data_IF_247374756975
#
_entry.id   IF_247374756975
#
_cell.length_a   1.000
_cell.length_b   1.000
_cell.length_c   1.000
_cell.angle_alpha   90.00
_cell.angle_beta   90.00
_cell.angle_gamma   90.00
#
_symmetry.space_group_name_H-M   'P 1'
#
loop_
_entity.id
_entity.type
_entity.pdbx_description
1 polymer ?
#
# COMPACT_ATOMS: atom_id res chain seq x y z
N UNK A 1 -9.82 -21.67 2.07
CA UNK A 1 -9.71 -20.24 0.77
C UNK A 1 -10.90 -19.66 1.00
N UNK A 2 -12.20 -19.34 0.67
CA UNK A 2 -13.22 -18.43 0.70
C UNK A 2 -12.93 -17.79 2.11
N UNK A 3 -12.16 -18.15 3.36
CA UNK A 3 -11.75 -16.94 4.63
C UNK A 3 -10.48 -16.27 4.12
N UNK A 4 -9.47 -16.93 3.85
CA UNK A 4 -8.66 -16.12 3.16
C UNK A 4 -8.84 -15.16 2.13
N UNK A 5 -9.28 -15.19 1.47
CA UNK A 5 -9.50 -14.32 -0.10
C UNK A 5 -10.92 -13.21 0.73
N UNK A 6 -11.26 -13.89 1.12
CA UNK A 6 -12.38 -12.63 2.49
C UNK A 6 -11.60 -11.55 2.93
N UNK A 7 -10.69 -12.20 3.87
CA UNK A 7 -10.23 -11.52 4.89
C UNK A 7 -9.13 -10.51 3.77
N UNK A 8 -8.76 -11.43 2.45
CA UNK A 8 -7.52 -10.35 1.85
C UNK A 8 -8.64 -9.12 1.05
N UNK A 9 -9.60 -9.46 0.51
CA UNK A 9 -10.31 -8.30 -0.07
C UNK A 9 -10.95 -7.44 0.51
N UNK A 10 -11.30 -8.08 2.39
CA UNK A 10 -11.76 -6.62 3.17
C UNK A 10 -10.72 -5.54 3.68
N UNK A 11 -9.08 -6.63 3.42
CA UNK A 11 -8.42 -5.57 4.09
C UNK A 11 -7.65 -4.73 2.52
N UNK A 12 -7.94 -5.18 1.55
CA UNK A 12 -7.44 -4.30 0.08
C UNK A 12 -8.37 -2.93 -0.11
N UNK A 13 -9.74 -3.21 1.01
CA UNK A 13 -10.50 -2.34 0.86
C UNK A 13 -9.63 -0.85 1.18
N UNK A 14 -9.21 -0.36 2.17
CA UNK A 14 -8.17 0.08 2.58
C UNK A 14 -7.24 0.63 1.94
N UNK A 15 -6.83 -0.26 1.41
CA UNK A 15 -5.55 0.14 0.40
C UNK A 15 -6.17 0.64 -0.85
N UNK A 16 -7.37 0.14 -1.14
CA UNK A 16 -7.48 0.72 -2.49
C UNK A 16 -8.30 2.61 -2.37
N UNK A 17 -8.85 2.71 -1.35
CA UNK A 17 -8.94 3.84 -0.86
C UNK A 17 -7.96 4.85 -1.35
N UNK A 18 -6.99 4.40 -0.50
CA UNK A 18 -5.98 5.62 -0.27
C UNK A 18 -5.32 5.48 -1.43
N UNK A 19 -5.12 4.65 -2.39
CA UNK A 19 -4.57 4.49 -3.67
C UNK A 19 -5.60 5.37 -5.00
N UNK A 20 -7.31 5.21 -4.70
CA UNK A 20 -7.82 6.01 -5.16
C UNK A 20 -7.69 7.76 -5.07
N UNK A 21 -7.39 8.15 -3.83
CA UNK A 21 -7.32 9.27 -3.41
C UNK A 21 -5.95 9.81 -3.70
N UNK A 22 -4.45 8.99 -3.26
CA UNK A 22 -3.39 9.10 -4.53
C UNK A 22 -3.99 10.19 -5.95
N UNK A 23 -4.60 9.13 -6.58
CA UNK A 23 -4.96 9.25 -8.11
C UNK A 23 -5.79 10.48 -7.95
N UNK A 24 -6.38 10.96 -7.12
CA UNK A 24 -7.47 12.38 -7.57
C UNK A 24 -6.63 13.14 -7.01
N UNK A 25 -6.05 13.39 -6.35
CA UNK A 25 -4.90 14.72 -5.52
C UNK A 25 -4.48 14.98 -6.96
N UNK A 26 -3.81 14.93 -7.93
CA UNK A 26 -3.50 15.63 -8.89
C UNK A 26 -4.12 16.70 -9.67
N UNK A 27 -5.71 15.84 -9.99
CA UNK A 27 -7.20 16.10 -10.09
C UNK A 27 -7.39 18.04 -9.52
N UNK A 28 -7.08 17.98 -7.89
CA UNK A 28 -7.67 19.01 -7.29
C UNK A 28 -6.35 20.11 -7.20
N UNK A 29 -5.21 19.88 -7.95
CA UNK A 29 -4.16 20.59 -8.31
C UNK A 29 -4.45 21.52 -9.60
N UNK A 30 -5.26 20.56 -10.39
CA UNK A 30 -5.75 21.21 -11.77
C UNK A 30 -6.94 22.97 -11.56
N UNK A 31 -7.69 21.92 -10.49
CA UNK A 31 -8.49 22.77 -9.90
C UNK A 31 -8.48 24.33 -9.66
N UNK A 32 -7.47 24.29 -8.41
CA UNK A 32 -6.33 25.10 -7.91
C UNK A 32 -6.14 25.95 -8.82
N UNK A 33 -5.17 25.55 -10.16
CA UNK A 33 -4.47 26.33 -10.93
C UNK A 33 -5.42 27.08 -11.72
N UNK A 34 -6.71 26.23 -11.75
CA UNK A 34 -7.91 27.15 -12.77
C UNK A 34 -8.50 28.12 -12.13
N UNK A 35 -8.62 28.20 -10.89
CA UNK A 35 -9.39 29.25 -9.79
C UNK A 35 -8.13 30.32 -9.96
N UNK A 36 -6.83 29.97 -10.15
CA UNK A 36 -5.88 31.23 -9.93
C UNK A 36 -5.83 31.68 -11.39
N UNK A 37 -6.09 31.13 -12.43
CA UNK A 37 -6.08 31.94 -13.42
C UNK A 37 -7.36 32.56 -13.45
N UNK A 38 -8.89 32.08 -13.22
CA UNK A 38 -9.68 32.97 -13.15
C UNK A 38 -9.83 34.08 -12.61
N UNK A 39 -9.44 34.09 -11.27
CA UNK A 39 -9.22 35.36 -10.06
C UNK A 39 -8.05 36.24 -10.75
N UNK A 40 -6.80 35.96 -11.30
CA UNK A 40 -6.03 36.79 -12.43
C UNK A 40 -6.66 37.38 -13.08
N UNK A 41 -7.23 36.78 -14.26
CA UNK A 41 -8.17 37.47 -15.53
C UNK A 41 -9.22 38.90 -14.56
N UNK A 42 -9.83 38.36 -13.67
CA UNK A 42 -10.34 39.18 -12.98
C UNK A 42 -9.61 40.66 -12.41
N UNK A 43 -8.25 40.37 -12.26
CA UNK A 43 -7.29 41.59 -12.00
C UNK A 43 -6.21 42.11 -12.90
N UNK A 44 -6.95 41.90 -14.27
CA UNK A 44 -5.76 42.13 -15.35
C UNK A 44 -5.48 43.34 -15.66
N UNK A 45 -5.72 44.37 -15.45
CA UNK A 45 -5.71 45.48 -14.62
C UNK A 45 -4.16 46.61 -13.99
N UNK A 46 -4.17 45.29 -13.22
CA UNK A 46 -3.17 45.18 -11.92
C UNK A 46 -1.63 45.44 -12.72
N UNK A 47 -0.49 46.00 -11.29
CA UNK A 47 0.54 45.79 -12.37
C UNK A 47 1.03 44.36 -12.25
N UNK A 48 2.20 44.41 -13.29
CA UNK A 48 2.99 42.82 -13.78
C UNK A 48 3.25 42.38 -12.09
N UNK A 49 4.04 43.10 -11.09
CA UNK A 49 3.90 41.82 -9.85
C UNK A 49 2.98 41.37 -8.89
N UNK A 50 1.89 42.33 -9.49
CA UNK A 50 0.21 41.52 -8.84
C UNK A 50 0.40 40.33 -9.06
N UNK A 51 0.50 40.38 -10.87
CA UNK A 51 -0.16 39.61 -11.47
C UNK A 51 0.61 38.27 -11.50
N UNK A 52 1.68 38.45 -11.57
CA UNK A 52 2.59 37.56 -11.15
C UNK A 52 2.77 36.66 -9.77
N UNK A 53 2.00 37.07 -8.93
CA UNK A 53 1.99 36.52 -7.64
C UNK A 53 0.60 36.05 -7.35
N UNK A 54 -0.13 36.51 -8.40
CA UNK A 54 -1.50 35.55 -8.05
C UNK A 54 -1.37 34.19 -9.14
N UNK A 55 -0.32 34.60 -10.19
CA UNK A 55 -0.16 33.13 -11.37
C UNK A 55 0.70 32.16 -10.32
N UNK A 56 2.21 32.87 -10.10
CA UNK A 56 2.44 32.23 -8.90
C UNK A 56 1.78 31.38 -8.17
N UNK A 57 0.62 31.67 -7.05
CA UNK A 57 -0.26 30.90 -6.48
C UNK A 57 -0.83 29.80 -7.22
N UNK A 58 -1.29 30.23 -8.10
CA UNK A 58 -1.95 29.05 -9.25
C UNK A 58 -1.11 28.07 -9.80
N UNK A 59 0.54 28.24 -9.89
CA UNK A 59 1.17 26.96 -9.85
C UNK A 59 1.62 26.22 -8.79
N UNK A 60 1.68 26.78 -7.94
CA UNK A 60 1.95 26.10 -6.40
C UNK A 60 1.22 25.04 -6.30
N UNK A 61 -1.02 25.37 -6.64
CA UNK A 61 -1.54 24.22 -6.23
C UNK A 61 -1.46 23.32 -6.87
N UNK A 62 -1.00 23.51 -8.24
CA UNK A 62 -1.07 21.95 -9.25
C UNK A 62 0.50 20.98 -8.98
N UNK A 63 1.66 21.58 -8.39
CA UNK A 63 3.16 21.41 -7.83
C UNK A 63 2.40 20.55 -6.74
N UNK A 64 1.36 21.57 -5.44
CA UNK A 64 1.31 20.80 -4.27
C UNK A 64 0.25 19.19 -4.63
N UNK A 65 -0.40 19.55 -5.49
CA UNK A 65 -1.34 18.00 -6.30
C UNK A 65 -0.57 17.35 -6.36
N UNK A 66 0.87 17.17 -7.14
CA UNK A 66 1.47 16.10 -7.96
C UNK A 66 2.24 15.55 -6.69
N UNK A 67 2.97 16.62 -6.26
CA UNK A 67 3.79 16.26 -5.02
C UNK A 67 3.29 15.50 -3.74
N UNK A 68 2.14 15.80 -3.43
CA UNK A 68 1.18 14.68 -2.38
C UNK A 68 0.82 13.80 -3.23
N UNK A 69 0.17 13.29 -4.17
CA UNK A 69 0.17 12.51 -4.69
C UNK A 69 1.51 11.07 -5.27
N UNK A 70 2.13 11.58 -5.81
CA UNK A 70 3.28 10.54 -5.89
C UNK A 70 4.19 10.78 -4.74
N UNK A 71 4.63 11.64 -3.96
CA UNK A 71 5.77 11.51 -2.81
C UNK A 71 5.04 11.18 -1.72
N UNK A 72 3.84 11.17 -1.57
CA UNK A 72 3.41 11.25 -0.02
C UNK A 72 1.81 9.96 0.27
N UNK A 73 0.89 9.67 -1.10
CA UNK A 73 0.16 8.81 -1.26
C UNK A 73 0.21 7.52 -1.69
N UNK A 74 0.63 7.52 -3.13
CA UNK A 74 1.29 6.43 -3.78
C UNK A 74 1.97 5.17 -2.84
N UNK A 75 3.21 6.29 -2.35
CA UNK A 75 4.32 5.11 -1.66
C UNK A 75 3.64 4.48 -0.50
N UNK A 76 2.39 5.32 0.54
CA UNK A 76 2.23 4.96 1.44
C UNK A 76 1.00 3.60 0.97
N UNK A 77 0.34 4.10 0.15
CA UNK A 77 -0.76 2.84 -0.65
C UNK A 77 0.19 1.92 -1.19
N UNK A 78 1.45 1.70 -1.58
CA UNK A 78 2.32 0.60 -1.69
C UNK A 78 2.75 -0.49 -0.77
N UNK A 79 3.52 0.59 0.63
CA UNK A 79 3.25 0.03 1.38
C UNK A 79 2.09 -0.80 2.13
N UNK A 80 1.11 -0.21 2.11
CA UNK A 80 -0.37 -0.63 3.10
C UNK A 80 -0.50 -2.16 2.36
N UNK A 81 -0.15 -1.59 0.90
CA UNK A 81 -0.52 -3.52 0.46
C UNK A 81 0.56 -4.72 0.35
N UNK A 82 1.70 -3.81 0.46
CA UNK A 82 2.69 -5.05 0.85
C UNK A 82 2.42 -5.79 2.30
N UNK A 83 2.22 -5.26 3.38
CA UNK A 83 1.70 -4.97 4.45
C UNK A 83 0.42 -5.99 4.69
N UNK A 84 -0.47 -5.81 3.78
CA UNK A 84 -1.77 -6.20 3.87
C UNK A 84 -1.21 -7.88 3.41
N UNK A 85 -0.43 -8.33 1.92
CA UNK A 85 0.48 -9.16 1.95
C UNK A 85 1.08 -10.10 2.56
N UNK A 86 1.90 -9.42 3.24
CA UNK A 86 2.37 -10.16 4.20
C UNK A 86 1.38 -10.83 5.60
N UNK A 87 0.52 -9.87 5.82
CA UNK A 87 -0.42 -10.52 7.01
C UNK A 87 -1.08 -11.72 6.38
N UNK A 88 -1.47 -11.70 5.07
CA UNK A 88 -2.78 -12.75 5.11
C UNK A 88 -1.61 -14.12 4.41
N UNK A 89 0.09 -14.03 3.93
CA UNK A 89 0.69 -14.79 4.31
C UNK A 89 0.76 -15.92 5.15
N UNK A 90 0.46 -15.44 6.25
CA UNK A 90 0.73 -15.97 7.63
C UNK A 90 -0.57 -17.15 7.64
N UNK A 91 -1.44 -16.54 7.10
CA UNK A 91 -2.58 -17.72 6.76
C UNK A 91 -2.64 -18.85 6.28
N UNK A 92 -1.98 -18.68 4.74
CA UNK A 92 -1.66 -19.22 3.86
C UNK A 92 -0.64 -20.38 4.25
N UNK A 93 0.30 -19.35 5.27
CA UNK A 93 1.40 -20.58 5.89
C UNK A 93 0.88 -21.70 6.72
N UNK A 94 -0.30 -20.96 7.78
CA UNK A 94 -1.32 -21.96 8.15
C UNK A 94 -1.77 -23.12 7.87
N UNK A 95 -3.17 -22.58 6.53
CA UNK A 95 -3.74 -23.32 5.59
C UNK A 95 -2.57 -24.84 5.29
N UNK A 96 -1.55 -24.55 4.70
CA UNK A 96 -0.74 -25.35 3.61
C UNK A 96 -0.11 -26.58 5.08
N UNK A 97 0.23 -26.19 6.11
CA UNK A 97 0.55 -27.17 7.49
C UNK A 97 -0.40 -27.45 7.76
N UNK A 98 -1.73 -27.53 7.64
CA UNK A 98 -2.87 -28.11 7.70
C UNK A 98 -3.35 -29.06 6.82
N UNK A 99 -3.42 -28.66 5.74
CA UNK A 99 -3.40 -29.33 4.58
C UNK A 99 -2.25 -30.24 4.42
N UNK A 100 -1.36 -30.58 4.63
CA UNK A 100 -0.05 -31.47 4.81
C UNK A 100 -0.49 -32.54 5.75
N UNK A 101 -0.88 -32.24 7.14
CA UNK A 101 -1.14 -33.08 8.24
C UNK A 101 -2.38 -33.81 7.51
N UNK A 102 -2.98 -32.97 7.30
CA UNK A 102 -4.76 -33.73 7.23
C UNK A 102 -4.25 -35.15 5.19
N UNK A 103 -3.33 -34.68 4.45
CA UNK A 103 -2.60 -35.59 3.87
C UNK A 103 -1.94 -37.09 4.29
N UNK A 104 -1.61 -36.47 5.58
CA UNK A 104 -0.75 -38.01 6.75
C UNK A 104 0.39 -37.78 6.46
N UNK A 105 1.24 -36.50 6.20
CA UNK A 105 2.20 -36.06 5.66
C UNK A 105 2.76 -36.43 8.04
N UNK A 106 4.20 -36.48 7.94
CA UNK A 106 5.05 -36.36 9.29
C UNK A 106 4.63 -34.70 9.31
N UNK A 107 4.62 -34.43 10.82
CA UNK A 107 4.44 -33.66 11.76
C UNK A 107 5.61 -32.44 11.19
N UNK A 108 6.85 -32.78 11.18
CA UNK A 108 7.73 -32.44 10.16
C UNK A 108 8.09 -31.58 8.48
N UNK A 109 7.37 -32.37 8.50
CA UNK A 109 7.64 -32.19 6.68
C UNK A 109 6.15 -31.51 6.33
N UNK A 110 5.33 -31.69 7.19
CA UNK A 110 4.26 -30.36 7.52
C UNK A 110 4.73 -29.43 7.42
N UNK A 111 5.49 -28.76 8.72
CA UNK A 111 6.28 -27.85 9.00
C UNK A 111 7.18 -27.00 7.82
N UNK A 112 7.76 -27.90 7.14
CA UNK A 112 8.49 -27.51 6.31
C UNK A 112 7.64 -27.03 4.78
N UNK A 113 6.45 -27.47 4.13
CA UNK A 113 5.57 -27.19 3.25
C UNK A 113 5.17 -25.59 3.67
N UNK A 114 4.43 -25.36 4.97
CA UNK A 114 4.49 -23.91 5.58
C UNK A 114 5.53 -23.11 5.67
N UNK A 115 6.69 -23.56 5.69
CA UNK A 115 8.03 -22.73 5.61
C UNK A 115 8.48 -22.14 4.15
N UNK A 116 7.88 -22.83 3.63
CA UNK A 116 8.29 -22.74 1.77
C UNK A 116 7.14 -21.49 1.25
N UNK A 117 5.77 -21.37 2.03
CA UNK A 117 5.37 -20.04 1.86
C UNK A 117 5.73 -19.06 2.25
N UNK A 118 6.13 -18.99 3.27
CA UNK A 118 6.77 -17.52 3.78
C UNK A 118 7.79 -16.96 2.99
N UNK A 119 8.02 -15.96 2.34
CA UNK A 119 8.85 -14.90 1.95
C UNK A 119 10.19 -15.21 2.36
N UNK A 120 11.29 -14.89 1.15
CA UNK A 120 12.51 -14.88 1.90
C UNK A 120 12.75 -14.09 2.99
N UNK A 121 12.62 -13.13 3.10
CA UNK A 121 13.16 -12.04 4.34
C UNK A 121 12.25 -12.85 5.56
N UNK A 122 11.27 -13.29 5.78
CA UNK A 122 10.57 -13.75 6.53
C UNK A 122 10.93 -15.30 7.34
N UNK A 123 11.40 -15.86 6.17
CA UNK A 123 11.64 -17.31 6.42
C UNK A 123 12.85 -18.05 7.19
N UNK A 124 12.27 -18.55 8.42
CA UNK A 124 13.46 -19.25 9.00
C UNK A 124 14.37 -20.33 8.41
N UNK A 125 15.02 -20.47 9.05
CA UNK A 125 16.19 -21.39 8.56
C UNK A 125 15.51 -22.94 8.87
N UNK A 126 15.56 -23.73 8.21
CA UNK A 126 15.36 -25.08 8.82
C UNK A 126 16.12 -25.55 10.15
N UNK A 127 17.07 -25.19 10.35
CA UNK A 127 17.68 -25.42 11.71
C UNK A 127 16.88 -24.61 13.21
N UNK A 128 17.11 -23.56 12.72
CA UNK A 128 15.83 -22.67 13.38
C UNK A 128 14.47 -22.96 14.23
N UNK A 129 13.58 -23.53 12.55
CA UNK A 129 12.82 -24.05 12.96
C UNK A 129 12.50 -25.54 13.61
N UNK A 130 13.30 -26.08 12.85
CA UNK A 130 13.91 -27.46 13.58
C UNK A 130 14.38 -27.32 15.49
N UNK A 131 14.80 -26.59 15.31
CA UNK A 131 15.15 -26.14 16.94
C UNK A 131 14.10 -25.64 17.85
N UNK A 132 13.13 -25.10 17.42
CA UNK A 132 12.72 -23.96 17.85
C UNK A 132 11.14 -25.22 18.38
N UNK A 133 10.72 -25.89 17.18
CA UNK A 133 9.63 -26.82 17.35
C UNK A 133 9.98 -28.05 18.21
N UNK A 134 11.37 -28.57 18.30
CA UNK A 134 11.63 -29.63 19.08
C UNK A 134 11.90 -28.83 20.83
N UNK A 135 12.22 -27.73 20.76
CA UNK A 135 12.37 -27.08 22.27
C UNK A 135 11.18 -26.70 23.04
N UNK A 136 10.01 -26.49 22.30
CA UNK A 136 8.81 -26.51 23.18
C UNK A 136 8.10 -28.05 23.24
N UNK A 137 9.25 -28.69 24.48
CA UNK A 137 8.26 -30.09 25.00
C UNK A 137 7.59 -29.60 26.35
#
# INVERSE_FOLDING_TARGET
DNEIDTHHHEGFQAVSAVNKLAGALPAFGIVAAVLGVVNTMGSVGQPPAVLGGMIGSALVGTFLGILLAYAVFEPIGGVLEQKLDEGTKEFQCVKTVLLASMQGYAPQIAVEFGRKVLYSTERPTFAEMEAHVKGKK
#
